data_IF_013662763463
#
_entry.id   IF_013662763463
#
_cell.length_a   1.000
_cell.length_b   1.000
_cell.length_c   1.000
_cell.angle_alpha   90.00
_cell.angle_beta   90.00
_cell.angle_gamma   90.00
#
_symmetry.space_group_name_H-M   'P 1'
#
loop_
_entity.id
_entity.type
_entity.pdbx_description
1 polymer ?
#
# COMPACT_ATOMS: atom_id res chain seq x y z
N UNK A 1 0.90 15.44 14.22
CA UNK A 1 0.22 15.31 13.12
C UNK A 1 -0.70 14.47 13.19
N UNK A 2 -1.78 14.45 13.49
CA UNK A 2 -2.57 13.28 13.56
C UNK A 2 -2.57 12.58 12.23
N UNK A 3 -2.07 11.59 12.41
CA UNK A 3 -2.44 10.71 10.99
C UNK A 3 -3.75 10.08 11.22
N UNK A 4 -4.94 10.74 10.42
CA UNK A 4 -6.03 10.16 10.04
C UNK A 4 -6.28 8.85 9.42
N UNK A 5 -7.41 8.11 9.47
CA UNK A 5 -7.34 6.84 9.84
C UNK A 5 -8.62 6.81 8.95
N UNK A 6 -8.40 6.17 7.58
CA UNK A 6 -9.35 6.31 6.17
C UNK A 6 -9.95 5.08 6.11
N UNK A 7 -10.96 5.21 5.93
CA UNK A 7 -12.12 4.18 5.78
C UNK A 7 -11.51 2.79 4.56
N UNK A 8 -10.71 3.05 3.70
CA UNK A 8 -10.15 2.17 2.75
C UNK A 8 -8.85 1.04 3.68
N UNK A 9 -8.37 1.96 4.86
CA UNK A 9 -7.28 1.19 5.85
C UNK A 9 -8.19 -0.49 6.02
N UNK A 10 -9.40 -0.87 5.88
CA UNK A 10 -9.26 -2.51 6.53
C UNK A 10 -9.57 -3.21 5.20
N UNK A 11 -9.47 -2.52 3.56
CA UNK A 11 -9.39 -3.29 2.60
C UNK A 11 -7.41 -3.11 2.86
N UNK A 12 -6.95 -2.20 2.65
CA UNK A 12 -5.40 -2.25 2.48
C UNK A 12 -5.17 -3.34 3.53
N UNK A 13 -5.17 -3.37 4.55
CA UNK A 13 -5.25 -4.32 5.69
C UNK A 13 -5.77 -6.02 5.18
N UNK A 14 -6.55 -6.41 4.64
CA UNK A 14 -7.15 -7.04 3.62
C UNK A 14 -6.15 -7.59 2.65
N UNK A 15 -5.79 -6.95 2.18
CA UNK A 15 -4.76 -6.85 1.21
C UNK A 15 -3.38 -7.85 1.42
N UNK A 16 -2.66 -6.99 2.58
CA UNK A 16 -1.78 -7.12 3.38
C UNK A 16 -1.86 -8.33 4.11
N UNK A 17 -3.16 -8.95 4.60
CA UNK A 17 -3.27 -10.00 5.50
C UNK A 17 -2.90 -10.86 4.10
N UNK A 18 -3.14 -11.40 3.08
CA UNK A 18 -3.26 -12.22 2.25
C UNK A 18 -1.70 -12.76 1.66
N UNK A 19 -0.50 -11.30 1.63
CA UNK A 19 0.54 -11.09 1.60
C UNK A 19 1.43 -11.76 2.44
N UNK A 20 1.09 -11.77 3.92
CA UNK A 20 1.45 -12.21 5.15
C UNK A 20 1.31 -13.75 4.94
N UNK A 21 0.36 -14.34 4.39
CA UNK A 21 -0.02 -15.49 4.50
C UNK A 21 0.91 -16.32 3.30
N UNK A 22 1.24 -15.74 2.65
CA UNK A 22 1.65 -15.81 1.21
C UNK A 22 3.32 -16.00 1.87
N UNK A 23 3.64 -14.73 2.50
CA UNK A 23 5.28 -15.01 2.65
C UNK A 23 5.28 -16.36 4.29
N UNK A 24 4.67 -15.83 5.12
CA UNK A 24 4.31 -17.42 5.99
C UNK A 24 4.97 -18.36 5.22
N UNK A 25 4.14 -18.71 4.57
CA UNK A 25 4.19 -20.09 3.23
C UNK A 25 5.27 -20.18 2.36
N UNK A 26 5.65 -19.14 1.92
CA UNK A 26 7.15 -18.72 1.32
C UNK A 26 8.01 -19.42 2.25
N UNK A 27 8.14 -18.89 3.67
CA UNK A 27 9.27 -19.43 4.81
C UNK A 27 9.11 -20.93 4.61
N UNK A 28 8.32 -21.26 5.36
CA UNK A 28 7.98 -22.71 4.89
C UNK A 28 8.76 -23.72 3.90
N UNK A 29 8.06 -22.94 2.75
CA UNK A 29 8.69 -23.75 1.44
C UNK A 29 10.42 -23.96 1.49
N UNK A 30 10.42 -22.59 1.77
CA UNK A 30 12.28 -22.38 1.95
C UNK A 30 12.65 -23.75 2.89
N UNK A 31 12.75 -23.72 4.01
CA UNK A 31 12.83 -24.37 5.41
C UNK A 31 12.38 -26.12 4.95
N UNK A 32 11.82 -26.65 4.12
CA UNK A 32 11.44 -27.40 3.66
C UNK A 32 12.17 -27.93 2.17
N UNK A 33 12.81 -26.84 1.65
CA UNK A 33 13.97 -26.88 0.24
C UNK A 33 12.99 -27.68 -1.10
N UNK A 34 11.92 -26.53 -0.99
CA UNK A 34 10.97 -26.41 -2.32
C UNK A 34 11.86 -25.91 -3.45
N UNK A 35 11.47 -26.04 -4.55
CA UNK A 35 12.31 -25.85 -5.70
C UNK A 35 12.09 -24.15 -5.83
N UNK A 36 12.85 -23.65 -6.94
CA UNK A 36 13.57 -22.28 -6.66
C UNK A 36 12.56 -21.59 -7.97
N UNK A 37 11.48 -22.48 -8.36
CA UNK A 37 10.51 -21.78 -10.06
C UNK A 37 9.54 -21.46 -8.71
N UNK A 38 8.95 -22.54 -7.39
CA UNK A 38 8.19 -22.68 -6.54
C UNK A 38 8.37 -21.32 -5.62
N UNK A 39 9.40 -21.22 -5.24
CA UNK A 39 9.49 -19.81 -4.61
C UNK A 39 9.82 -18.57 -4.73
N UNK A 40 9.92 -18.35 -6.38
CA UNK A 40 10.09 -17.11 -7.70
C UNK A 40 8.86 -16.67 -7.38
N UNK A 41 7.46 -17.66 -8.00
CA UNK A 41 6.54 -17.51 -8.09
C UNK A 41 5.44 -17.35 -7.01
N UNK A 42 5.60 -17.72 -5.91
CA UNK A 42 5.32 -17.13 -4.07
C UNK A 42 6.11 -15.73 -4.20
N UNK A 43 7.13 -15.63 -4.50
CA UNK A 43 7.85 -13.93 -3.82
C UNK A 43 7.06 -13.03 -5.19
N UNK A 44 7.20 -13.56 -6.14
CA UNK A 44 6.39 -12.49 -6.98
C UNK A 44 4.71 -12.59 -6.92
N UNK A 45 3.99 -13.47 -5.96
CA UNK A 45 2.99 -13.17 -5.98
C UNK A 45 2.74 -12.19 -4.71
N UNK A 46 3.40 -12.43 -3.43
CA UNK A 46 3.63 -11.55 -2.69
C UNK A 46 4.06 -9.87 -2.87
N UNK A 47 4.85 -9.90 -3.63
CA UNK A 47 5.03 -8.45 -4.22
C UNK A 47 4.28 -7.75 -5.11
N UNK A 48 3.28 -8.46 -5.95
CA UNK A 48 2.32 -8.33 -6.15
C UNK A 48 0.97 -7.96 -5.59
N UNK A 49 0.83 -8.58 -4.33
CA UNK A 49 -0.30 -8.15 -3.05
C UNK A 49 0.50 -6.88 -2.86
N UNK A 50 1.50 -6.70 -2.27
CA UNK A 50 2.11 -5.51 -1.78
C UNK A 50 1.96 -4.20 -2.36
N UNK A 51 2.21 -4.58 -3.86
CA UNK A 51 2.29 -3.29 -4.99
C UNK A 51 0.68 -3.18 -5.16
N UNK A 52 -0.34 -3.79 -5.15
CA UNK A 52 -1.74 -3.55 -4.81
C UNK A 52 -2.45 -3.15 -3.90
N UNK A 53 -1.87 -2.93 -2.51
CA UNK A 53 -2.49 -2.89 -1.34
C UNK A 53 -1.49 -0.75 -1.53
N UNK A 54 -0.29 -1.18 -1.81
CA UNK A 54 0.40 0.37 -2.11
C UNK A 54 -0.31 1.41 -2.81
N UNK A 55 -0.89 0.58 -4.08
CA UNK A 55 -1.45 1.31 -4.83
C UNK A 55 -2.81 2.21 -4.65
N UNK A 56 -3.80 1.39 -4.05
CA UNK A 56 -4.54 1.66 -3.25
C UNK A 56 -4.60 2.81 -2.30
N UNK A 57 -3.34 2.34 -1.36
CA UNK A 57 -3.68 3.71 -0.49
C UNK A 57 -2.73 4.63 -0.72
N UNK A 58 -2.58 4.88 -1.88
CA UNK A 58 -1.82 5.84 -2.52
C UNK A 58 -3.07 6.87 -2.93
N UNK A 59 -3.67 6.47 -3.79
CA UNK A 59 -4.79 6.47 -4.85
C UNK A 59 -6.28 6.84 -3.38
N UNK A 60 -6.31 6.36 -2.00
CA UNK A 60 -7.46 7.06 -1.55
C UNK A 60 -6.62 8.42 -0.46
N UNK A 61 -5.79 8.20 -0.21
CA UNK A 61 -4.48 9.38 -0.21
C UNK A 61 -4.85 10.72 -0.85
N UNK A 62 -4.72 10.31 -2.12
CA UNK A 62 -4.40 11.44 -3.23
C UNK A 62 -6.58 11.67 -3.36
N UNK A 63 -7.85 11.12 -3.48
CA UNK A 63 -8.69 11.30 -3.25
C UNK A 63 -9.12 12.00 -1.97
N UNK A 64 -8.60 12.60 -0.87
CA UNK A 64 -8.79 12.76 0.49
C UNK A 64 -7.69 13.56 0.27
N UNK A 65 -6.75 14.09 -0.11
CA UNK A 65 -6.19 15.66 -0.47
C UNK A 65 -6.63 16.44 -1.12
N UNK A 66 -7.52 16.00 -2.15
CA UNK A 66 -7.98 16.67 -3.30
C UNK A 66 -9.39 17.30 -2.73
N UNK A 67 -10.26 16.49 -2.04
CA UNK A 67 -11.47 17.07 -1.71
C UNK A 67 -11.23 17.80 -0.08
N UNK A 68 -10.37 17.66 0.92
CA UNK A 68 -9.63 18.51 1.79
C UNK A 68 -9.40 20.11 1.19
N UNK A 69 -8.46 20.10 0.27
CA UNK A 69 -8.23 21.05 -0.60
C UNK A 69 -9.26 22.37 -1.35
N UNK A 70 -10.16 21.60 -1.67
CA UNK A 70 -11.51 22.23 -2.28
C UNK A 70 -12.37 23.21 -1.31
N UNK A 71 -11.89 22.63 0.11
CA UNK A 71 -12.51 23.25 1.70
C UNK A 71 -12.10 24.32 2.28
N UNK A 72 -10.54 24.24 1.65
CA UNK A 72 -9.79 24.88 2.68
C UNK A 72 -8.97 26.25 1.97
N UNK A 73 -8.57 27.64 2.51
CA UNK A 73 -7.28 28.23 2.03
C UNK A 73 -6.18 27.94 0.93
N UNK A 74 -5.79 28.48 0.54
CA UNK A 74 -4.73 28.50 -0.47
C UNK A 74 -3.60 27.77 -0.19
N UNK A 75 -3.28 28.30 1.63
CA UNK A 75 -2.30 27.65 2.27
C UNK A 75 -2.64 26.49 2.71
N UNK A 76 -3.53 25.74 2.65
CA UNK A 76 -4.48 24.32 2.44
C UNK A 76 -3.77 22.94 1.47
N UNK A 77 -4.08 23.93 0.04
CA UNK A 77 -4.09 23.21 -1.08
C UNK A 77 -2.41 22.98 -1.40
N UNK A 78 -1.68 24.50 -0.97
CA UNK A 78 0.03 23.74 -0.95
C UNK A 78 0.13 23.09 -0.36
N UNK A 79 0.26 22.61 0.67
CA UNK A 79 0.40 21.59 1.26
C UNK A 79 -0.49 20.36 0.94
N UNK A 80 -1.30 20.22 0.77
CA UNK A 80 -1.83 18.58 0.18
C UNK A 80 -0.84 18.35 -0.99
N UNK A 81 -0.77 19.13 -1.58
CA UNK A 81 0.16 19.16 -2.92
C UNK A 81 1.42 18.53 -2.70
N UNK A 82 1.92 18.81 -1.53
CA UNK A 82 3.14 18.73 -1.53
C UNK A 82 3.51 17.44 -0.53
N UNK A 83 2.51 16.56 0.09
CA UNK A 83 1.90 15.47 0.77
C UNK A 83 1.86 14.77 -0.42
N UNK A 84 0.94 15.19 -1.41
CA UNK A 84 1.05 14.06 -2.85
C UNK A 84 2.16 13.85 -3.44
N UNK A 85 3.19 14.57 -3.49
CA UNK A 85 4.30 14.74 -4.32
C UNK A 85 5.66 13.96 -3.53
N UNK A 86 5.09 14.00 -2.21
CA UNK A 86 5.99 13.03 -0.71
C UNK A 86 5.07 11.20 -1.70
N UNK A 87 4.27 11.08 -1.18
CA UNK A 87 3.54 10.02 -0.94
C UNK A 87 3.47 9.24 -2.52
N UNK A 88 3.72 9.79 -3.95
CA UNK A 88 4.02 9.38 -5.22
C UNK A 88 5.07 8.76 -5.68
N UNK A 89 6.26 9.93 -4.87
CA UNK A 89 7.61 8.71 -5.14
C UNK A 89 7.78 7.30 -4.68
N UNK A 90 6.51 7.01 -4.07
CA UNK A 90 6.22 5.35 -3.82
C UNK A 90 5.68 4.43 -4.55
N UNK A 91 5.48 5.21 -6.05
CA UNK A 91 4.11 4.83 -7.19
C UNK A 91 5.45 3.88 -7.65
#
# INVERSE_FOLDING_TARGET
MAHVVHETHPEIVNRLKRAEGHLRKTIAMIEAGRTCLDLAQQLHAIEKAVAAAKKTLIHDHIDHCLAHAAENDPKGAAKAIDELKTITKYL
#
